data_IF_906947354658
#
_entry.id   IF_906947354658
#
_cell.length_a   1.000
_cell.length_b   1.000
_cell.length_c   1.000
_cell.angle_alpha   90.00
_cell.angle_beta   90.00
_cell.angle_gamma   90.00
#
_symmetry.space_group_name_H-M   'P 1'
#
loop_
_entity.id
_entity.type
_entity.pdbx_description
1 polymer ?
#
# COMPACT_ATOMS: atom_id res chain seq x y z
N UNK A 1 -27.90 -4.04 -15.34
CA UNK A 1 -29.01 -3.62 -13.93
C UNK A 1 -29.38 -1.73 -14.28
N UNK A 2 -30.26 -1.26 -14.52
CA UNK A 2 -30.47 0.38 -14.75
C UNK A 2 -30.76 0.78 -13.16
N UNK A 3 -30.56 1.91 -12.96
CA UNK A 3 -31.37 2.34 -11.64
C UNK A 3 -31.84 3.89 -12.24
N UNK A 4 -33.14 3.98 -11.72
CA UNK A 4 -33.64 5.30 -12.26
C UNK A 4 -33.66 5.99 -10.77
N UNK A 5 -33.01 7.22 -10.80
CA UNK A 5 -33.10 7.89 -9.07
C UNK A 5 -34.28 9.22 -9.58
N UNK A 6 -34.84 9.53 -8.75
CA UNK A 6 -36.13 10.42 -8.82
C UNK A 6 -35.47 11.54 -7.81
N UNK A 7 -35.27 12.79 -8.41
CA UNK A 7 -34.91 14.08 -7.23
C UNK A 7 -35.64 14.36 -6.14
N UNK A 8 -35.02 14.19 -5.10
CA UNK A 8 -35.78 14.52 -3.83
C UNK A 8 -35.12 15.13 -2.72
N UNK A 9 -36.07 15.82 -1.57
CA UNK A 9 -34.89 16.10 0.00
C UNK A 9 -34.78 14.53 0.58
N UNK A 10 -33.09 14.47 0.70
CA UNK A 10 -32.73 13.48 1.30
C UNK A 10 -32.68 14.22 2.85
N UNK A 11 -33.47 13.45 4.04
CA UNK A 11 -33.22 13.34 5.55
C UNK A 11 -32.78 12.15 6.27
N UNK A 12 -32.21 12.31 6.90
CA UNK A 12 -32.06 11.17 7.70
C UNK A 12 -30.31 11.29 8.43
N UNK A 13 -30.12 9.94 9.23
CA UNK A 13 -28.57 9.97 10.00
C UNK A 13 -28.27 8.56 8.65
N UNK A 14 -27.09 8.77 8.69
CA UNK A 14 -26.38 7.70 7.86
C UNK A 14 -25.19 7.51 8.67
N UNK A 15 -25.12 6.42 9.14
CA UNK A 15 -23.58 5.75 9.68
C UNK A 15 -22.64 5.83 8.26
N UNK A 16 -21.60 6.54 8.33
CA UNK A 16 -20.46 6.54 6.87
C UNK A 16 -19.48 4.97 7.34
N UNK A 17 -19.49 4.49 6.35
CA UNK A 17 -18.33 2.92 6.76
C UNK A 17 -16.83 3.70 6.61
N UNK A 18 -15.98 3.08 7.67
CA UNK A 18 -14.63 3.11 7.46
C UNK A 18 -13.80 3.66 5.95
N UNK A 19 -13.09 4.70 5.99
CA UNK A 19 -12.38 5.19 4.37
C UNK A 19 -11.18 3.59 4.73
N UNK A 20 -11.31 2.52 3.58
CA UNK A 20 -10.61 2.31 3.16
C UNK A 20 -9.13 2.56 2.75
N UNK A 21 -9.12 3.62 1.85
CA UNK A 21 -7.89 4.80 1.68
C UNK A 21 -6.89 5.22 2.70
N UNK A 22 -7.87 5.39 3.86
CA UNK A 22 -7.10 5.84 4.89
C UNK A 22 -6.80 4.14 5.59
N UNK A 23 -7.47 3.37 6.22
CA UNK A 23 -7.13 1.85 6.57
C UNK A 23 -6.03 1.58 6.23
N UNK A 24 -5.49 1.24 4.77
CA UNK A 24 -4.46 0.54 4.21
C UNK A 24 -3.00 1.93 5.08
N UNK A 25 -3.20 2.57 4.88
CA UNK A 25 -2.13 3.81 5.24
C UNK A 25 -1.90 3.30 7.08
N UNK A 26 -2.91 3.29 7.83
CA UNK A 26 -2.89 3.04 9.21
C UNK A 26 -2.04 1.99 9.55
N UNK A 27 -2.71 1.04 8.40
CA UNK A 27 -2.12 -0.60 8.83
C UNK A 27 -0.65 -0.55 8.29
N UNK A 28 0.05 -0.15 7.30
CA UNK A 28 1.08 -0.22 7.14
C UNK A 28 2.18 0.77 7.84
N UNK A 29 1.77 2.09 7.84
CA UNK A 29 2.02 3.11 9.09
C UNK A 29 2.43 2.17 10.75
N UNK A 30 1.46 1.54 11.53
CA UNK A 30 0.94 0.75 12.30
C UNK A 30 2.59 -0.30 12.62
N UNK A 31 2.42 -0.92 11.15
CA UNK A 31 3.21 -1.92 11.25
C UNK A 31 4.81 -1.96 11.06
N UNK A 32 5.10 -0.60 10.48
CA UNK A 32 6.72 0.17 10.11
C UNK A 32 6.80 0.41 11.78
N UNK A 33 6.53 1.29 12.39
CA UNK A 33 6.37 2.29 13.78
C UNK A 33 6.69 1.24 14.47
N UNK A 34 7.77 1.21 15.49
CA UNK A 34 8.17 0.31 16.49
C UNK A 34 7.00 0.62 17.79
N UNK A 35 6.74 -0.75 18.53
CA UNK A 35 6.30 -0.86 19.74
C UNK A 35 4.93 -1.35 19.13
N UNK A 36 3.88 -1.06 19.57
CA UNK A 36 2.84 -1.32 19.44
C UNK A 36 1.30 -0.27 19.53
N UNK A 37 0.71 -0.64 18.03
CA UNK A 37 -0.38 0.58 17.92
C UNK A 37 -1.97 -0.34 17.58
N UNK A 38 -2.82 0.48 18.42
CA UNK A 38 -4.47 0.41 17.86
C UNK A 38 -4.76 1.49 16.95
N UNK A 39 -5.44 0.67 16.12
CA UNK A 39 -6.22 1.04 15.14
C UNK A 39 -8.06 1.00 15.27
N UNK A 40 -8.80 1.96 15.50
CA UNK A 40 -10.28 1.63 15.67
C UNK A 40 -10.83 1.84 14.79
N UNK A 41 -11.64 1.04 13.90
CA UNK A 41 -12.94 1.25 13.30
C UNK A 41 -12.08 1.07 11.79
N UNK A 42 -11.23 0.53 11.86
CA UNK A 42 -10.29 0.02 10.26
C UNK A 42 -11.13 -0.49 9.26
N UNK A 43 -12.39 -1.08 9.25
CA UNK A 43 -13.57 -1.48 8.41
C UNK A 43 -13.10 -2.64 7.85
N UNK A 44 -13.94 -3.78 7.06
CA UNK A 44 -14.14 -5.32 6.83
C UNK A 44 -14.28 -5.21 5.23
N UNK A 45 -12.95 -4.97 4.19
CA UNK A 45 -13.24 -5.89 2.84
C UNK A 45 -11.91 -6.45 2.59
N UNK A 46 -12.16 -7.06 1.12
CA UNK A 46 -11.12 -7.70 0.82
C UNK A 46 -9.83 -6.89 0.61
N UNK A 47 -9.86 -5.81 0.14
CA UNK A 47 -8.73 -4.96 0.09
C UNK A 47 -7.63 -4.87 0.88
N UNK A 48 -8.53 -4.42 2.43
CA UNK A 48 -7.84 -4.42 3.75
C UNK A 48 -7.32 -5.87 4.16
N UNK A 49 -7.98 -6.81 3.96
CA UNK A 49 -7.74 -7.86 4.25
C UNK A 49 -6.93 -8.42 3.55
N UNK A 50 -6.56 -8.29 2.56
CA UNK A 50 -5.38 -8.48 1.92
C UNK A 50 -4.26 -7.64 2.26
N UNK A 51 -4.66 -6.67 2.39
CA UNK A 51 -3.33 -5.64 2.98
C UNK A 51 -3.08 -5.90 4.71
N UNK A 52 -3.94 -6.76 5.37
CA UNK A 52 -3.61 -7.55 6.64
C UNK A 52 -2.89 -8.74 6.09
N UNK A 53 -3.20 -9.67 5.56
CA UNK A 53 -2.35 -10.69 5.24
C UNK A 53 -1.11 -10.59 4.48
N UNK A 54 -0.85 -9.36 4.02
CA UNK A 54 0.45 -9.29 3.23
C UNK A 54 1.87 -8.65 4.44
N UNK A 55 0.99 -8.02 5.36
CA UNK A 55 1.55 -7.40 6.35
C UNK A 55 2.15 -8.83 7.48
N UNK A 56 1.22 -9.82 7.52
CA UNK A 56 1.46 -10.83 8.59
C UNK A 56 2.53 -11.38 7.70
N UNK A 57 2.32 -12.06 6.43
CA UNK A 57 3.75 -12.48 6.00
C UNK A 57 4.92 -11.93 5.70
N UNK A 58 4.82 -10.78 6.03
CA UNK A 58 5.89 -10.25 6.19
C UNK A 58 6.05 -10.35 7.80
N UNK A 59 5.50 -10.96 8.86
CA UNK A 59 5.44 -11.05 9.81
C UNK A 59 5.19 -10.04 11.28
N UNK A 60 4.62 -9.14 10.54
CA UNK A 60 3.62 -8.37 11.69
C UNK A 60 2.81 -8.94 12.26
N UNK A 61 2.59 -9.04 13.87
CA UNK A 61 1.13 -9.63 14.27
C UNK A 61 0.40 -8.79 14.23
N UNK A 62 -0.76 -9.01 14.20
CA UNK A 62 -2.25 -8.65 13.87
C UNK A 62 -3.38 -9.18 14.78
N UNK A 63 -3.53 -8.83 15.92
CA UNK A 63 -4.73 -8.94 16.74
C UNK A 63 -6.25 -8.33 16.35
N UNK A 64 -7.12 -8.80 16.13
CA UNK A 64 -8.23 -8.41 16.00
C UNK A 64 -9.07 -8.32 16.90
N UNK A 65 -9.67 -7.64 17.34
CA UNK A 65 -11.07 -7.43 18.19
C UNK A 65 -12.05 -7.15 18.08
N UNK A 66 -13.24 -6.62 18.23
CA UNK A 66 -14.26 -6.38 17.92
C UNK A 66 -14.36 -4.89 17.47
N UNK A 67 -13.85 -4.08 17.63
CA UNK A 67 -13.82 -2.42 17.57
C UNK A 67 -12.47 -2.51 17.42
N UNK A 68 -11.32 -2.63 17.58
CA UNK A 68 -9.77 -2.14 16.57
C UNK A 68 -8.99 -3.70 16.71
N UNK A 69 -7.62 -3.04 16.53
CA UNK A 69 -7.15 -3.95 16.06
C UNK A 69 -6.08 -3.58 16.48
N UNK A 70 -4.92 -4.76 17.37
CA UNK A 70 -3.58 -3.97 17.82
C UNK A 70 -2.29 -4.64 16.84
N UNK A 71 -1.61 -4.40 16.31
CA UNK A 71 -0.68 -4.35 15.82
C UNK A 71 0.70 -4.03 16.30
N UNK A 72 1.87 -4.47 16.31
CA UNK A 72 3.29 -5.01 16.67
C UNK A 72 3.84 -5.47 15.25
N UNK A 73 4.86 -4.76 14.80
CA UNK A 73 6.06 -4.80 13.97
C UNK A 73 7.07 -5.61 14.44
N UNK A 74 6.83 -6.89 14.64
CA UNK A 74 7.34 -8.51 14.65
C UNK A 74 8.05 -8.66 13.34
N UNK A 75 9.40 -9.38 13.12
CA UNK A 75 9.98 -9.21 12.09
C UNK A 75 10.60 -10.99 12.39
N UNK A 76 9.78 -12.40 11.45
CA UNK A 76 9.36 -13.32 10.84
C UNK A 76 9.42 -13.02 9.65
N UNK A 77 9.95 -13.02 8.41
CA UNK A 77 9.47 -13.17 6.99
C UNK A 77 9.21 -14.24 6.42
N UNK A 78 7.88 -13.58 6.08
CA UNK A 78 7.69 -14.66 5.29
C UNK A 78 8.08 -14.15 3.30
N UNK A 79 7.95 -14.53 2.11
CA UNK A 79 8.16 -14.09 0.71
C UNK A 79 7.11 -14.13 -0.03
N UNK A 80 5.87 -14.75 0.44
CA UNK A 80 4.95 -14.10 -0.80
C UNK A 80 3.92 -13.86 0.16
N UNK A 81 3.22 -13.06 -1.14
CA UNK A 81 2.76 -11.71 -0.33
C UNK A 81 0.77 -11.96 -1.28
N UNK A 82 -0.23 -12.25 -0.94
CA UNK A 82 -1.48 -12.29 -1.54
C UNK A 82 -2.19 -10.57 -1.31
N UNK A 83 -2.24 -10.09 -2.82
CA UNK A 83 -2.50 -8.94 -2.51
C UNK A 83 -3.86 -9.13 -3.18
N UNK A 84 -4.71 -10.23 -3.46
CA UNK A 84 -5.91 -10.39 -4.13
C UNK A 84 -6.18 -9.78 -5.16
N UNK A 85 -6.89 -8.60 -5.12
CA UNK A 85 -7.35 -8.03 -6.34
C UNK A 85 -7.49 -6.50 -6.10
N UNK A 86 -6.61 -6.21 -4.90
CA UNK A 86 -6.10 -5.10 -4.15
C UNK A 86 -5.15 -4.15 -4.58
N UNK A 87 -5.14 -3.08 -5.91
CA UNK A 87 -4.54 -2.27 -6.49
C UNK A 87 -3.80 -1.45 -5.25
N UNK A 88 -4.62 -1.44 -4.17
CA UNK A 88 -3.77 -0.34 -3.40
C UNK A 88 -2.29 -1.30 -2.40
N UNK A 89 -2.91 -2.43 -2.27
CA UNK A 89 -2.08 -3.04 -0.84
C UNK A 89 -1.49 -3.71 -2.13
N UNK A 90 -1.08 -4.25 -3.28
CA UNK A 90 0.00 -4.30 -4.17
C UNK A 90 1.14 -3.37 -4.62
N UNK A 91 0.32 -1.80 -4.80
CA UNK A 91 1.62 -0.80 -4.64
C UNK A 91 2.27 -0.08 -3.64
N UNK A 92 1.45 0.22 -2.27
CA UNK A 92 1.90 0.46 -1.23
C UNK A 92 3.12 -0.74 -0.62
N UNK A 93 2.43 -2.47 -1.05
CA UNK A 93 3.32 -3.48 -0.24
C UNK A 93 4.64 -3.31 -0.62
N UNK A 94 4.68 -3.56 -2.36
CA UNK A 94 5.91 -3.24 -2.91
C UNK A 94 6.88 -2.54 -3.05
N UNK A 95 7.27 -1.66 -2.45
CA UNK A 95 8.34 -0.87 -1.59
C UNK A 95 8.70 -0.83 -0.39
N UNK A 96 7.18 -1.09 0.73
CA UNK A 96 7.45 -0.92 1.98
C UNK A 96 8.68 -2.57 1.80
N UNK A 97 8.04 -3.83 0.84
CA UNK A 97 8.62 -4.81 1.17
C UNK A 97 10.22 -4.96 0.66
N UNK A 98 10.44 -4.34 -0.35
CA UNK A 98 11.68 -3.86 -1.21
C UNK A 98 12.68 -2.80 0.14
N UNK A 99 11.61 -2.44 0.81
CA UNK A 99 12.99 -1.24 1.76
C UNK A 99 13.30 -2.30 3.30
N UNK A 100 12.62 -3.57 3.13
CA UNK A 100 13.73 -4.56 3.86
C UNK A 100 14.65 -5.01 3.77
N UNK A 101 14.78 -5.33 1.79
CA UNK A 101 15.77 -5.95 1.40
C UNK A 101 14.78 -7.53 1.12
N UNK A 102 15.39 -8.53 0.31
CA UNK A 102 15.18 -10.19 -0.19
C UNK A 102 14.05 -10.17 -0.96
N UNK A 103 13.92 -11.39 -1.41
CA UNK A 103 13.16 -11.64 -2.88
C UNK A 103 11.99 -11.66 -2.22
N UNK A 104 10.48 -11.47 -3.18
CA UNK A 104 9.49 -11.14 -2.84
C UNK A 104 8.43 -11.65 -3.72
N UNK A 105 7.43 -12.61 -3.32
CA UNK A 105 6.48 -12.92 -4.26
C UNK A 105 5.20 -12.45 -4.58
N UNK A 106 4.99 -11.30 -5.27
CA UNK A 106 3.21 -10.96 -5.30
C UNK A 106 2.22 -11.75 -5.79
N UNK A 107 1.50 -12.31 -5.31
CA UNK A 107 0.33 -12.75 -6.04
C UNK A 107 -0.97 -11.52 -6.06
N UNK A 108 -1.75 -11.62 -6.87
CA UNK A 108 -2.60 -11.37 -7.37
C UNK A 108 -3.99 -12.09 -7.92
N UNK A 109 -5.53 -11.53 -7.98
CA UNK A 109 -6.04 -12.26 -8.59
C UNK A 109 -6.47 -11.46 -9.47
N UNK A 110 -7.79 -12.19 -10.58
CA UNK A 110 -8.20 -11.38 -11.13
C UNK A 110 -7.68 -10.39 -12.16
N UNK A 111 -7.92 -8.89 -12.86
CA UNK A 111 -7.25 -8.30 -13.53
C UNK A 111 -5.67 -7.67 -12.80
N UNK A 112 -5.53 -7.84 -11.30
CA UNK A 112 -4.50 -7.21 -10.76
C UNK A 112 -3.01 -6.70 -11.60
N UNK A 113 -2.52 -8.22 -12.20
CA UNK A 113 -1.24 -8.01 -12.46
C UNK A 113 -1.21 -7.45 -13.72
N UNK A 114 -2.38 -7.06 -14.58
CA UNK A 114 -2.47 -6.18 -15.83
C UNK A 114 -2.72 -4.99 -15.35
N UNK A 115 -2.60 -4.66 -14.24
CA UNK A 115 -2.67 -3.09 -14.50
C UNK A 115 -1.36 -2.37 -13.96
N UNK A 116 -0.97 -1.25 -14.99
CA UNK A 116 -0.03 -0.99 -14.79
C UNK A 116 0.94 -0.26 -13.28
N UNK A 117 2.46 -0.86 -13.72
CA UNK A 117 3.44 -1.22 -12.76
C UNK A 117 4.29 -0.24 -13.04
N UNK A 118 4.80 0.36 -14.30
CA UNK A 118 5.97 1.15 -15.36
C UNK A 118 6.59 1.67 -14.10
N UNK A 119 5.83 2.09 -13.47
CA UNK A 119 6.50 3.76 -12.76
C UNK A 119 7.59 2.80 -11.90
N UNK A 120 7.08 1.87 -11.01
CA UNK A 120 7.84 0.78 -9.71
C UNK A 120 8.81 0.07 -11.44
N UNK A 121 8.67 -0.37 -11.64
CA UNK A 121 9.47 -0.83 -12.90
C UNK A 121 11.03 0.11 -13.49
N UNK A 122 10.28 1.35 -13.66
CA UNK A 122 11.63 2.05 -14.31
C UNK A 122 12.53 2.36 -12.71
N UNK A 123 11.54 2.57 -11.49
CA UNK A 123 12.26 2.58 -9.88
C UNK A 123 13.79 1.28 -9.76
N UNK A 124 13.02 0.15 -10.35
CA UNK A 124 13.44 -0.60 -10.13
C UNK A 124 14.50 -1.24 -10.90
N UNK A 125 15.18 -0.45 -12.17
CA UNK A 125 15.84 -0.76 -13.38
C UNK A 125 16.92 0.25 -12.77
N UNK A 126 16.40 1.58 -12.24
CA UNK A 126 17.61 2.41 -11.79
C UNK A 126 18.24 1.87 -10.86
N UNK A 127 17.47 1.41 -9.63
CA UNK A 127 18.20 0.70 -8.11
C UNK A 127 18.67 -0.50 -8.12
N UNK A 128 18.98 -1.00 -9.40
CA UNK A 128 19.46 -2.50 -9.57
C UNK A 128 18.73 -3.54 -9.18
N UNK A 129 17.39 -3.52 -8.77
CA UNK A 129 16.41 -4.58 -7.90
C UNK A 129 15.73 -5.12 -9.23
N UNK A 130 15.89 -6.45 -9.41
CA UNK A 130 15.58 -7.48 -10.31
C UNK A 130 14.13 -7.63 -10.25
N UNK A 131 13.52 -8.26 -11.44
CA UNK A 131 11.56 -8.43 -11.46
C UNK A 131 11.61 -9.35 -12.28
N UNK A 132 10.39 -10.26 -12.42
CA UNK A 132 10.06 -10.48 -13.12
C UNK A 132 8.03 -10.90 -12.99
N UNK A 133 7.48 -10.52 -13.98
CA UNK A 133 6.49 -10.10 -14.03
C UNK A 133 5.14 -11.74 -15.11
N UNK A 134 4.45 -12.04 -14.48
CA UNK A 134 4.20 -13.46 -15.27
C UNK A 134 2.30 -13.53 -14.43
N UNK A 135 1.58 -12.37 -15.58
CA UNK A 135 0.35 -11.78 -15.89
C UNK A 135 -0.36 -12.93 -15.75
N UNK A 136 -0.36 -14.44 -16.58
CA UNK A 136 -0.90 -15.27 -16.83
C UNK A 136 -0.86 -16.09 -15.41
N UNK A 137 0.03 -16.10 -14.82
CA UNK A 137 0.19 -16.78 -13.13
C UNK A 137 0.07 -15.88 -12.48
N UNK A 138 -0.51 -14.55 -12.32
CA UNK A 138 -0.71 -13.44 -11.84
C UNK A 138 0.23 -13.96 -10.67
N UNK A 139 1.65 -13.34 -11.03
CA UNK A 139 2.51 -13.20 -10.07
C UNK A 139 3.88 -12.44 -10.56
N UNK A 140 4.16 -11.41 -9.72
CA UNK A 140 5.42 -10.57 -9.97
C UNK A 140 6.56 -10.74 -9.01
N UNK A 141 7.67 -11.55 -9.20
CA UNK A 141 8.73 -11.50 -8.45
C UNK A 141 9.40 -10.79 -8.86
N UNK A 142 9.88 -9.88 -7.18
CA UNK A 142 11.19 -9.13 -7.46
C UNK A 142 11.78 -9.05 -6.59
N UNK A 143 13.43 -9.20 -6.18
CA UNK A 143 14.89 -9.29 -6.03
C UNK A 143 15.52 -8.32 -5.62
N UNK A 144 15.82 -7.70 -4.43
CA UNK A 144 16.88 -6.52 -4.18
C UNK A 144 16.56 -5.83 -2.85
N UNK A 145 16.84 -4.96 -2.79
CA UNK A 145 16.84 -3.76 -1.62
C UNK A 145 16.75 -2.27 -2.34
N UNK A 146 15.10 -1.63 -1.79
CA UNK A 146 15.43 -0.19 -2.49
C UNK A 146 15.99 0.61 -1.56
N UNK A 147 16.88 1.51 -2.03
CA UNK A 147 17.79 2.11 -1.53
C UNK A 147 17.86 3.73 -1.16
N UNK A 148 17.45 4.31 -0.35
CA UNK A 148 17.27 5.55 -0.31
C UNK A 148 18.30 6.50 -1.57
N UNK A 149 17.65 7.77 -1.85
CA UNK A 149 17.90 8.72 -3.34
C UNK A 149 17.22 9.51 -3.46
N UNK A 150 17.09 9.68 -4.80
CA UNK A 150 16.45 10.57 -5.73
C UNK A 150 15.31 9.64 -6.36
N UNK A 151 13.77 9.91 -6.21
CA UNK A 151 12.85 9.00 -6.87
C UNK A 151 12.14 10.45 -7.86
N UNK A 152 11.97 9.99 -9.10
CA UNK A 152 11.60 10.92 -10.14
C UNK A 152 9.91 10.01 -10.62
N UNK A 153 9.12 10.70 -10.65
CA UNK A 153 7.61 9.96 -11.01
C UNK A 153 6.53 11.38 -11.53
N UNK A 154 6.03 10.52 -12.62
CA UNK A 154 5.07 11.39 -13.38
C UNK A 154 3.93 11.79 -12.09
N UNK A 155 3.48 13.49 -11.86
CA UNK A 155 2.52 13.84 -11.27
C UNK A 155 0.98 13.80 -12.03
N UNK A 156 0.78 12.89 -13.09
CA UNK A 156 -0.31 12.84 -13.86
C UNK A 156 -0.31 10.98 -13.65
N UNK A 157 0.31 10.35 -12.77
CA UNK A 157 0.09 9.00 -12.50
C UNK A 157 -0.57 8.80 -11.48
N UNK A 158 -1.24 7.52 -10.81
CA UNK A 158 -1.56 7.14 -9.81
C UNK A 158 -0.88 7.65 -8.58
N UNK A 159 -1.56 8.48 -7.42
CA UNK A 159 -1.25 8.88 -6.46
C UNK A 159 -0.81 7.52 -5.10
N UNK A 160 -1.38 6.16 -5.85
CA UNK A 160 -0.84 5.14 -5.27
C UNK A 160 0.74 4.90 -5.11
N UNK A 161 1.58 5.34 -6.15
CA UNK A 161 2.74 4.74 -6.79
C UNK A 161 3.29 5.71 -5.33
N UNK A 162 2.96 7.24 -5.34
CA UNK A 162 3.87 8.24 -4.64
C UNK A 162 3.72 7.56 -2.86
N UNK A 163 2.53 7.02 -3.32
CA UNK A 163 1.84 6.92 -1.56
C UNK A 163 2.89 5.71 -0.78
N UNK A 164 3.06 4.73 -2.02
CA UNK A 164 3.40 3.51 -1.62
C UNK A 164 5.37 3.58 -1.46
N UNK A 165 5.95 4.64 -2.18
CA UNK A 165 7.52 5.27 -1.63
C UNK A 165 7.34 5.70 -0.25
N UNK A 166 6.57 6.84 -0.12
CA UNK A 166 6.13 7.90 0.89
C UNK A 166 5.92 7.26 2.37
N UNK A 167 4.95 5.94 2.12
CA UNK A 167 5.25 4.88 3.48
C UNK A 167 6.61 4.14 3.57
N UNK A 168 7.64 3.76 2.04
CA UNK A 168 8.40 2.93 2.65
C UNK A 168 9.40 3.76 2.82
N UNK A 169 10.24 5.01 2.50
CA UNK A 169 11.28 5.95 2.46
C UNK A 169 11.84 5.94 4.23
N UNK A 170 10.56 6.39 4.94
CA UNK A 170 11.22 6.61 6.43
C UNK A 170 11.75 5.70 6.78
N UNK A 171 11.26 4.35 6.56
CA UNK A 171 12.12 3.11 6.74
C UNK A 171 13.90 2.73 6.28
N UNK A 172 13.97 3.68 5.31
CA UNK A 172 15.81 3.62 4.76
C UNK A 172 16.76 4.49 5.74
N UNK A 173 17.74 3.77 5.32
CA UNK A 173 18.43 4.63 6.32
C UNK A 173 19.50 5.71 5.39
N UNK A 174 18.87 6.63 5.10
CA UNK A 174 19.37 7.96 4.54
C UNK A 174 18.36 8.61 4.10
N UNK A 175 18.44 10.15 3.18
CA UNK A 175 17.75 10.15 2.65
C UNK A 175 17.13 10.63 1.35
N UNK A 176 15.76 10.74 1.07
CA UNK A 176 15.34 10.03 -0.01
C UNK A 176 13.98 11.77 -0.42
N UNK A 177 14.42 11.97 -2.11
CA UNK A 177 13.85 13.16 -2.30
C UNK A 177 12.60 12.63 -3.34
N UNK A 178 10.87 12.85 -3.44
CA UNK A 178 10.46 12.47 -4.36
C UNK A 178 10.42 13.44 -5.44
N UNK A 179 10.37 13.51 -6.43
CA UNK A 179 10.40 14.57 -7.76
C UNK A 179 9.13 14.39 -8.24
N UNK A 180 8.29 14.94 -8.38
CA UNK A 180 7.27 14.87 -9.64
C UNK A 180 7.59 15.87 -10.83
N UNK A 181 7.16 15.57 -11.96
CA UNK A 181 7.73 15.90 -13.16
C UNK A 181 6.68 16.88 -13.63
N UNK A 182 5.62 16.78 -13.60
CA UNK A 182 4.39 17.48 -13.85
C UNK A 182 3.10 17.47 -12.12
N UNK A 183 2.06 18.18 -12.37
CA UNK A 183 0.94 18.48 -11.03
C UNK A 183 0.94 17.34 -10.61
N UNK A 184 0.24 17.40 -9.33
CA UNK A 184 -0.05 15.93 -8.58
C UNK A 184 -1.17 16.00 -8.77
N UNK A 185 -2.30 15.61 -9.53
CA UNK A 185 -3.60 15.44 -9.87
C UNK A 185 -4.25 14.89 -8.48
N UNK A 186 -3.77 14.26 -7.43
CA UNK A 186 -4.39 13.87 -6.41
C UNK A 186 -3.80 13.94 -4.99
N UNK A 187 -3.77 15.15 -4.84
CA UNK A 187 -2.59 15.65 -3.76
C UNK A 187 -3.28 14.83 -2.70
N UNK A 188 -4.98 15.04 -2.42
CA UNK A 188 -5.25 15.07 -0.83
C UNK A 188 -5.07 13.36 -0.16
N UNK A 189 -4.56 12.03 -1.52
CA UNK A 189 -4.20 10.91 -0.98
C UNK A 189 -2.48 11.24 -0.34
N UNK A 190 -1.80 12.29 -1.21
CA UNK A 190 -0.94 12.56 0.08
C UNK A 190 -0.87 13.16 0.81
N UNK A 191 -1.66 14.13 1.06
CA UNK A 191 -2.02 14.67 2.62
C UNK A 191 -2.39 13.70 3.58
N UNK A 192 -3.09 12.73 2.79
CA UNK A 192 -4.02 11.78 4.20
C UNK A 192 -2.74 10.79 4.32
N UNK A 193 -1.59 10.65 3.34
CA UNK A 193 -0.05 9.66 3.77
C UNK A 193 0.29 10.31 4.81
N UNK A 194 0.93 11.58 4.95
CA UNK A 194 1.52 12.55 5.69
C UNK A 194 0.82 12.69 7.13
N UNK A 195 -0.76 12.85 6.87
CA UNK A 195 -1.21 12.70 8.24
C UNK A 195 -1.36 12.08 8.87
N UNK A 196 -1.13 11.00 8.37
CA UNK A 196 -1.15 9.27 8.85
C UNK A 196 0.60 9.17 9.43
N UNK A 197 1.35 9.13 8.57
CA UNK A 197 2.84 8.84 9.47
C UNK A 197 3.54 9.94 10.21
N UNK A 198 2.34 11.47 10.45
CA UNK A 198 2.97 12.17 11.56
C UNK A 198 1.89 11.88 13.27
N UNK A 199 1.55 10.84 13.34
CA UNK A 199 0.86 10.20 13.89
C UNK A 199 1.32 9.11 15.25
#
# INVERSE_FOLDING_TARGET
MEAVIQPGKLKGKLIIPPSKSFAHRALICAALAKGRSEIYNCGRSEDINATKSCLEALGVRIEEFSDKLIIKGEREKGDVLNCGESGSTLRFMLPVALASGGEFIFQGAGRLMSRPLEEYFNIFKSQGIAYELDERRGRLKVSGRLKPGRFELSGGISSQYLTGLLLALPSLEGDSELILNSALQSSGYVDMTKDIQAR
#
